data_IF_124672483929
#
_entry.id   IF_124672483929
#
_cell.length_a   1.000
_cell.length_b   1.000
_cell.length_c   1.000
_cell.angle_alpha   90.00
_cell.angle_beta   90.00
_cell.angle_gamma   90.00
#
_symmetry.space_group_name_H-M   'P 1'
#
loop_
_entity.id
_entity.type
_entity.pdbx_description
1 polymer ?
#
# COMPACT_ATOMS: atom_id res chain seq x y z
N UNK A 1 -32.52 20.66 27.93
CA UNK A 1 -31.57 19.14 26.89
C UNK A 1 -30.64 20.83 26.20
N UNK A 2 -29.62 21.17 26.80
CA UNK A 2 -28.97 22.66 25.94
C UNK A 2 -28.18 21.13 24.33
N UNK A 3 -29.02 22.06 23.47
CA UNK A 3 -28.26 21.07 22.16
C UNK A 3 -26.74 22.21 21.51
N UNK A 4 -25.73 20.99 21.73
CA UNK A 4 -24.58 21.57 21.83
C UNK A 4 -24.35 21.91 20.78
N UNK A 5 -24.72 22.91 19.67
CA UNK A 5 -24.05 23.52 18.74
C UNK A 5 -22.78 23.76 18.23
N UNK A 6 -21.90 22.31 18.25
CA UNK A 6 -21.23 22.19 17.39
C UNK A 6 -20.87 23.02 16.16
N UNK A 7 -20.71 24.89 16.39
CA UNK A 7 -20.01 25.39 15.07
C UNK A 7 -18.82 24.59 13.89
N UNK A 8 -19.23 23.88 13.81
CA UNK A 8 -18.50 23.18 12.42
C UNK A 8 -18.28 23.83 11.21
N UNK A 9 -17.13 25.07 11.37
CA UNK A 9 -16.84 25.64 9.83
C UNK A 9 -16.22 24.60 9.07
N UNK A 10 -17.37 24.72 8.45
CA UNK A 10 -16.91 23.99 6.83
C UNK A 10 -15.94 24.79 6.11
N UNK A 11 -14.82 23.72 5.58
CA UNK A 11 -13.44 24.10 5.07
C UNK A 11 -13.62 23.61 3.81
N UNK A 12 -13.40 24.44 3.09
CA UNK A 12 -13.05 24.65 1.62
C UNK A 12 -12.13 23.79 1.17
N UNK A 13 -12.06 22.30 0.78
CA UNK A 13 -11.20 21.63 0.32
C UNK A 13 -10.93 22.14 -1.58
N UNK A 14 -9.58 22.35 -1.27
CA UNK A 14 -9.37 21.76 -3.13
C UNK A 14 -9.24 19.69 -3.26
N UNK A 15 -10.18 19.70 -4.55
CA UNK A 15 -10.17 18.36 -4.41
C UNK A 15 -8.81 17.78 -5.61
N UNK A 16 -8.85 18.87 -6.27
CA UNK A 16 -8.17 18.29 -7.44
C UNK A 16 -6.39 18.39 -7.06
N UNK A 17 -6.20 18.80 -5.68
CA UNK A 17 -4.80 18.92 -4.92
C UNK A 17 -5.01 17.17 -3.98
N UNK A 18 -6.13 16.74 -3.85
CA UNK A 18 -6.04 15.51 -3.29
C UNK A 18 -6.57 14.29 -4.67
N UNK A 19 -6.38 14.71 -5.10
CA UNK A 19 -5.87 13.52 -6.28
C UNK A 19 -4.93 12.55 -6.37
N UNK A 20 -5.13 11.30 -6.73
CA UNK A 20 -4.15 10.74 -7.05
C UNK A 20 -3.97 10.40 -8.52
N UNK A 21 -2.84 11.61 -9.33
CA UNK A 21 -2.54 11.74 -10.62
C UNK A 21 -2.17 10.53 -10.83
N UNK A 22 -1.53 9.60 -10.81
CA UNK A 22 -0.61 8.24 -11.07
C UNK A 22 -2.32 7.44 -11.42
N UNK A 23 -3.24 7.40 -10.50
CA UNK A 23 -4.42 6.87 -10.61
C UNK A 23 -4.24 5.29 -10.13
N UNK A 24 -3.99 4.26 -11.12
CA UNK A 24 -4.05 3.03 -10.37
C UNK A 24 -2.67 2.45 -10.42
N UNK A 25 -1.20 3.46 -10.73
CA UNK A 25 0.23 3.37 -10.77
C UNK A 25 0.25 3.77 -8.87
N UNK A 26 -0.56 4.39 -8.11
CA UNK A 26 0.04 5.30 -6.94
C UNK A 26 -0.24 3.99 -6.24
N UNK A 27 1.36 4.44 -5.72
CA UNK A 27 1.84 3.33 -4.75
C UNK A 27 1.64 3.69 -3.57
N UNK A 28 0.65 3.20 -2.72
CA UNK A 28 0.26 3.84 -1.24
C UNK A 28 1.07 3.22 -0.56
N UNK A 29 1.92 1.78 -0.48
CA UNK A 29 2.66 1.71 0.26
C UNK A 29 4.17 1.95 -0.28
N UNK A 30 4.98 2.81 1.02
CA UNK A 30 5.90 3.50 0.65
C UNK A 30 7.37 2.12 0.75
N UNK A 31 7.20 0.64 1.07
CA UNK A 31 7.71 -0.13 1.40
C UNK A 31 7.03 -1.16 0.32
N UNK A 32 8.18 -2.25 0.41
CA UNK A 32 7.61 -3.78 -0.30
C UNK A 32 8.31 -4.76 0.15
N UNK A 33 7.70 -5.45 1.25
CA UNK A 33 8.43 -6.43 1.80
C UNK A 33 8.35 -8.05 1.22
N UNK A 34 9.40 -8.46 0.59
CA UNK A 34 9.71 -10.00 -0.29
C UNK A 34 9.53 -11.05 0.65
N UNK A 35 8.58 -11.93 0.02
CA UNK A 35 9.18 -13.26 0.63
C UNK A 35 10.11 -13.84 1.29
N UNK A 36 10.17 -14.57 2.29
CA UNK A 36 11.60 -14.74 3.07
C UNK A 36 11.75 -15.79 1.47
N UNK A 37 13.48 -16.36 1.49
CA UNK A 37 14.32 -16.46 0.42
C UNK A 37 14.30 -16.06 -0.76
N UNK A 38 13.43 -14.68 -0.86
CA UNK A 38 13.97 -13.89 -2.37
C UNK A 38 15.18 -13.43 -2.39
N UNK A 39 15.80 -12.65 -3.48
CA UNK A 39 17.21 -12.19 -3.36
C UNK A 39 17.15 -11.41 -4.71
N UNK A 40 17.87 -10.25 -4.52
CA UNK A 40 18.50 -9.26 -5.62
C UNK A 40 19.85 -9.90 -6.40
N UNK A 41 19.65 -10.09 -7.59
CA UNK A 41 21.77 -9.38 -8.32
C UNK A 41 20.56 -8.54 -8.78
N UNK A 42 22.15 -7.25 -9.20
CA UNK A 42 22.63 -6.35 -10.09
C UNK A 42 23.42 -6.86 -11.06
N UNK A 43 22.86 -6.53 -12.15
CA UNK A 43 23.60 -6.96 -13.48
C UNK A 43 23.51 -5.15 -14.45
N UNK A 44 24.30 -5.41 -15.66
CA UNK A 44 24.43 -4.35 -16.20
C UNK A 44 23.03 -3.67 -17.39
N UNK A 45 22.57 -2.69 -16.78
CA UNK A 45 21.09 -2.16 -17.41
C UNK A 45 20.20 -2.87 -16.55
N UNK A 46 20.24 -3.19 -15.42
CA UNK A 46 18.90 -3.83 -14.49
C UNK A 46 19.12 -4.87 -13.56
N UNK A 47 18.02 -4.75 -13.26
CA UNK A 47 17.93 -5.69 -11.33
C UNK A 47 16.79 -6.90 -12.14
N UNK A 48 17.78 -8.00 -11.33
CA UNK A 48 16.71 -9.41 -11.05
C UNK A 48 16.47 -9.43 -9.94
N UNK A 49 15.12 -9.56 -9.32
CA UNK A 49 14.59 -9.88 -8.33
C UNK A 49 13.56 -11.32 -8.43
N UNK A 50 14.38 -12.26 -7.90
CA UNK A 50 13.62 -13.80 -7.65
C UNK A 50 13.16 -13.83 -6.28
N UNK A 51 11.50 -14.00 -6.64
CA UNK A 51 10.91 -14.48 -5.83
C UNK A 51 10.10 -15.40 -5.79
N UNK A 52 10.69 -16.82 -4.21
CA UNK A 52 10.25 -18.56 -4.20
C UNK A 52 8.88 -18.61 -4.62
N UNK A 53 8.72 -19.79 -5.07
CA UNK A 53 7.21 -19.92 -5.37
C UNK A 53 6.33 -20.13 -3.55
N UNK A 54 5.73 -19.48 -3.45
CA UNK A 54 4.96 -19.65 -2.31
C UNK A 54 4.46 -20.98 -1.98
N UNK A 55 4.40 -21.82 -1.02
CA UNK A 55 4.01 -22.97 -0.70
C UNK A 55 2.87 -22.74 -0.30
N UNK A 56 1.74 -23.13 -0.78
CA UNK A 56 0.29 -23.58 -0.38
C UNK A 56 -0.08 -23.63 1.26
N UNK A 57 -0.70 -22.58 1.49
CA UNK A 57 -1.07 -22.47 2.58
C UNK A 57 -2.48 -23.48 2.63
N UNK A 58 -2.07 -24.38 3.74
CA UNK A 58 -3.02 -25.51 4.50
C UNK A 58 -3.94 -24.30 4.57
N UNK A 59 -5.03 -24.29 4.18
CA UNK A 59 -6.23 -23.51 5.01
C UNK A 59 -6.80 -24.48 6.48
N UNK A 60 -6.18 -24.20 7.09
CA UNK A 60 -6.38 -24.60 8.73
C UNK A 60 -5.75 -26.03 8.95
N UNK A 61 -4.12 -26.53 9.43
CA UNK A 61 -4.17 -27.52 10.16
C UNK A 61 -4.06 -26.71 11.33
N UNK A 62 -4.39 -26.69 12.42
CA UNK A 62 -4.17 -26.53 14.08
C UNK A 62 -4.14 -25.15 14.41
N UNK A 63 -4.70 -24.56 14.89
CA UNK A 63 -5.83 -24.61 16.37
C UNK A 63 -6.10 -23.67 16.74
#
# INVERSE_FOLDING_TARGET
MQIDNHNTTHQILDLEDLTFSQGSHFMSNKTCQLPNGSFRLQKKGYEEIHIPSLKPSRPNAEE
#
